data_IF_310250519376
#
_entry.id   IF_310250519376
#
_cell.length_a   1.000
_cell.length_b   1.000
_cell.length_c   1.000
_cell.angle_alpha   90.00
_cell.angle_beta   90.00
_cell.angle_gamma   90.00
#
_symmetry.space_group_name_H-M   'P 1'
#
loop_
_entity.id
_entity.type
_entity.pdbx_description
1 polymer ?
#
# COMPACT_ATOMS: atom_id res chain seq x y z
N UNK A 1 15.69 24.53 -27.79
CA UNK A 1 15.13 23.41 -27.78
C UNK A 1 14.99 23.29 -26.33
N UNK A 2 13.79 22.59 -26.67
CA UNK A 2 13.03 22.26 -24.93
C UNK A 2 13.12 20.54 -25.09
N UNK A 3 13.66 19.84 -23.94
CA UNK A 3 13.94 18.31 -24.04
C UNK A 3 13.04 18.09 -22.75
N UNK A 4 11.68 17.04 -22.79
CA UNK A 4 11.07 16.33 -21.71
C UNK A 4 12.25 15.35 -21.46
N UNK A 5 12.23 14.61 -20.13
CA UNK A 5 12.92 14.14 -19.68
C UNK A 5 12.42 13.13 -18.86
N UNK A 6 10.94 11.90 -19.12
CA UNK A 6 10.59 11.21 -17.82
C UNK A 6 11.03 9.70 -18.00
N UNK A 7 11.64 9.50 -16.72
CA UNK A 7 12.35 8.28 -16.88
C UNK A 7 11.20 7.46 -15.40
N UNK A 8 11.44 6.17 -14.95
CA UNK A 8 10.99 5.62 -13.79
C UNK A 8 12.49 5.43 -13.46
N UNK A 9 11.89 4.68 -12.09
CA UNK A 9 13.90 4.18 -11.16
C UNK A 9 14.66 2.85 -11.85
N UNK A 10 15.43 3.49 -11.69
CA UNK A 10 16.58 2.21 -11.81
C UNK A 10 16.27 1.11 -10.33
N UNK A 11 15.88 0.29 -10.74
CA UNK A 11 15.64 -0.71 -9.05
C UNK A 11 16.72 -0.63 -8.79
N UNK A 12 17.24 -0.70 -7.05
CA UNK A 12 18.39 -0.80 -6.88
C UNK A 12 19.41 -0.20 -7.08
N UNK A 13 19.47 0.65 -7.93
CA UNK A 13 20.17 1.99 -8.45
C UNK A 13 20.05 3.21 -8.44
N UNK A 14 19.33 3.91 -8.80
CA UNK A 14 19.10 5.40 -9.22
C UNK A 14 17.35 5.56 -9.09
N UNK A 15 17.05 6.69 -8.44
CA UNK A 15 15.81 7.02 -7.99
C UNK A 15 15.18 7.73 -9.17
N UNK A 16 14.44 7.97 -9.90
CA UNK A 16 13.40 8.57 -11.32
C UNK A 16 14.03 9.95 -11.10
N UNK A 17 14.04 10.42 -10.00
CA UNK A 17 14.81 11.64 -9.46
C UNK A 17 16.31 11.81 -10.07
N UNK A 18 16.82 11.14 -9.72
CA UNK A 18 18.45 10.79 -9.48
C UNK A 18 18.86 10.82 -11.39
N UNK A 19 17.97 9.97 -12.02
CA UNK A 19 18.03 9.59 -13.22
C UNK A 19 18.16 10.30 -14.20
N UNK A 20 16.78 11.29 -14.55
CA UNK A 20 16.33 12.42 -14.65
C UNK A 20 17.28 13.68 -14.69
N UNK A 21 17.84 14.01 -13.51
CA UNK A 21 18.58 15.24 -13.21
C UNK A 21 19.95 14.30 -13.86
N UNK A 22 20.19 13.51 -13.83
CA UNK A 22 21.96 13.00 -14.25
C UNK A 22 21.27 13.25 -16.03
N UNK A 23 20.51 12.84 -16.34
CA UNK A 23 20.62 12.80 -18.41
C UNK A 23 20.33 14.14 -18.77
N UNK A 24 19.78 15.48 -18.02
CA UNK A 24 19.40 16.73 -18.28
C UNK A 24 21.06 17.26 -18.14
N UNK A 25 21.75 16.88 -17.35
CA UNK A 25 22.91 16.88 -16.70
C UNK A 25 23.90 17.23 -18.08
N UNK A 26 23.51 15.41 -19.00
CA UNK A 26 24.10 15.31 -19.69
C UNK A 26 23.83 16.21 -21.18
N UNK A 27 22.86 16.35 -21.30
CA UNK A 27 22.31 17.38 -22.14
C UNK A 27 22.38 18.32 -22.17
N UNK A 28 22.73 19.76 -21.06
CA UNK A 28 23.22 20.17 -21.43
C UNK A 28 24.70 20.54 -21.18
N UNK A 29 25.63 19.46 -20.95
CA UNK A 29 26.90 19.71 -21.15
C UNK A 29 27.30 19.50 -22.85
N UNK A 30 26.14 18.94 -23.58
CA UNK A 30 26.07 18.92 -25.05
C UNK A 30 26.02 20.07 -26.01
N UNK A 31 24.71 20.29 -25.27
CA UNK A 31 23.97 22.06 -25.80
C UNK A 31 23.86 23.01 -24.39
N UNK A 32 24.43 23.57 -23.92
CA UNK A 32 23.64 24.49 -22.66
C UNK A 32 22.91 25.37 -22.96
N UNK A 33 22.25 25.60 -24.39
CA UNK A 33 21.59 26.43 -24.84
C UNK A 33 20.03 25.51 -24.66
N UNK A 34 19.84 24.02 -24.33
CA UNK A 34 18.64 23.41 -24.47
C UNK A 34 18.28 23.04 -22.71
N UNK A 35 16.77 23.57 -22.91
CA UNK A 35 16.25 23.68 -21.43
C UNK A 35 15.68 22.06 -21.91
N UNK A 36 15.53 21.62 -20.45
CA UNK A 36 15.30 20.07 -20.04
C UNK A 36 14.73 20.71 -18.36
N UNK A 37 13.57 19.92 -19.24
CA UNK A 37 12.72 19.56 -18.03
C UNK A 37 12.68 17.80 -17.17
N UNK A 38 12.88 17.88 -16.51
CA UNK A 38 12.55 16.64 -15.37
C UNK A 38 11.44 16.35 -14.92
N UNK A 39 10.63 15.30 -15.70
CA UNK A 39 9.05 14.75 -15.28
C UNK A 39 9.26 13.78 -14.55
N UNK A 40 9.70 13.11 -13.58
CA UNK A 40 9.67 11.62 -12.86
C UNK A 40 8.25 11.27 -12.49
N UNK A 41 8.48 9.61 -13.33
CA UNK A 41 7.65 8.40 -13.65
C UNK A 41 7.82 7.23 -12.64
N UNK A 42 6.51 6.80 -12.03
CA UNK A 42 6.43 6.25 -11.36
C UNK A 42 4.93 5.00 -11.61
N UNK A 43 5.35 3.69 -11.46
CA UNK A 43 4.51 2.54 -11.73
C UNK A 43 3.33 2.03 -10.70
N UNK A 44 3.47 2.96 -9.64
CA UNK A 44 2.91 3.25 -7.99
C UNK A 44 3.94 1.77 -7.45
N UNK A 45 4.97 1.60 -7.70
CA UNK A 45 5.81 0.78 -6.75
C UNK A 45 6.89 1.90 -5.99
N UNK A 46 8.06 1.28 -5.78
CA UNK A 46 8.55 2.28 -4.93
C UNK A 46 9.35 3.53 -5.78
N UNK A 47 9.45 4.63 -4.60
CA UNK A 47 9.73 6.07 -5.41
C UNK A 47 8.47 6.58 -6.04
N UNK A 48 6.87 6.04 -5.84
CA UNK A 48 5.72 7.19 -6.91
C UNK A 48 5.80 7.93 -5.58
N UNK A 49 5.75 8.22 -4.70
CA UNK A 49 5.51 9.01 -3.93
C UNK A 49 6.41 10.31 -4.25
N UNK A 50 7.69 10.08 -4.07
CA UNK A 50 8.86 11.01 -3.91
C UNK A 50 8.67 11.51 -5.59
N UNK A 51 8.68 10.83 -6.50
CA UNK A 51 8.76 11.19 -7.85
C UNK A 51 7.35 11.87 -8.01
N UNK A 52 6.00 11.71 -7.86
CA UNK A 52 5.05 12.56 -8.15
C UNK A 52 4.56 13.90 -6.73
N UNK A 53 5.59 13.69 -5.86
CA UNK A 53 5.38 14.63 -4.66
C UNK A 53 6.58 15.88 -5.39
N UNK A 54 7.70 15.93 -5.77
CA UNK A 54 8.42 16.76 -6.63
C UNK A 54 7.80 16.88 -7.82
N UNK A 55 7.31 16.68 -8.90
CA UNK A 55 6.52 16.32 -9.86
C UNK A 55 5.56 17.73 -9.76
N UNK A 56 4.90 17.74 -8.51
CA UNK A 56 3.45 18.41 -8.56
C UNK A 56 3.84 19.75 -7.31
N UNK A 57 5.52 19.49 -7.04
CA UNK A 57 5.74 21.09 -6.00
C UNK A 57 5.04 20.74 -4.66
N UNK A 58 4.72 19.63 -4.26
CA UNK A 58 4.17 19.13 -2.83
C UNK A 58 5.56 19.31 -1.68
N UNK A 59 5.55 19.03 -0.87
CA UNK A 59 5.99 19.00 0.78
C UNK A 59 5.74 17.63 1.41
N UNK A 60 6.59 16.89 1.78
CA UNK A 60 7.16 15.70 2.26
C UNK A 60 6.98 15.52 3.62
N UNK A 61 6.16 15.29 4.57
CA UNK A 61 5.55 14.64 6.01
C UNK A 61 6.10 13.04 6.12
N UNK A 62 6.98 13.75 6.91
CA UNK A 62 7.70 12.14 8.18
C UNK A 62 6.86 11.82 8.95
N UNK A 63 6.56 10.62 9.31
CA UNK A 63 5.62 10.19 10.44
C UNK A 63 6.06 9.04 11.21
N UNK A 64 6.42 9.18 12.24
CA UNK A 64 6.73 7.57 13.32
C UNK A 64 5.50 6.38 12.94
N UNK A 65 5.56 5.24 12.20
CA UNK A 65 4.42 4.60 12.14
C UNK A 65 4.69 3.16 12.83
N UNK A 66 3.75 2.21 12.77
CA UNK A 66 4.25 0.53 13.29
C UNK A 66 4.65 0.09 11.51
N UNK A 67 5.91 -0.45 11.91
CA UNK A 67 6.79 -1.37 10.70
C UNK A 67 5.74 -2.56 10.97
N UNK A 68 6.21 -3.31 9.37
CA UNK A 68 5.51 -4.71 9.40
C UNK A 68 5.88 -5.59 10.66
N UNK A 69 7.18 -5.97 10.98
CA UNK A 69 7.02 -6.55 12.64
C UNK A 69 6.81 -5.73 13.67
N UNK A 70 5.89 -4.78 13.73
CA UNK A 70 5.55 -4.37 14.55
C UNK A 70 6.55 -3.14 15.98
N UNK A 71 7.93 -2.68 15.42
CA UNK A 71 8.47 -1.45 15.56
C UNK A 71 8.05 -0.57 14.65
N UNK A 72 8.44 0.37 15.57
CA UNK A 72 8.12 1.81 15.01
C UNK A 72 9.33 2.21 13.92
N UNK A 73 9.06 2.39 13.29
CA UNK A 73 9.65 3.24 11.49
C UNK A 73 9.14 4.73 11.42
N UNK A 74 10.44 5.41 10.86
CA UNK A 74 9.83 6.20 10.29
C UNK A 74 9.47 6.53 8.57
N UNK A 75 8.43 6.61 8.30
CA UNK A 75 7.32 6.65 7.02
C UNK A 75 7.73 8.28 6.48
N UNK A 76 7.85 8.05 5.09
CA UNK A 76 7.67 9.70 4.44
C UNK A 76 6.26 9.26 3.06
N UNK A 77 5.67 10.45 3.13
CA UNK A 77 4.51 10.77 2.53
C UNK A 77 4.45 12.28 1.64
N UNK A 78 3.90 12.18 0.55
CA UNK A 78 3.65 13.58 -0.20
C UNK A 78 2.82 14.43 0.34
N UNK A 79 2.40 15.99 0.45
CA UNK A 79 1.24 16.57 0.33
C UNK A 79 1.46 17.43 -0.40
N UNK A 80 0.45 18.18 -1.31
CA UNK A 80 -0.02 19.24 -2.14
C UNK A 80 -1.72 19.45 -1.75
N UNK A 81 -1.61 20.65 -1.47
CA UNK A 81 -2.80 21.03 -0.98
C UNK A 81 -3.82 20.20 -0.19
N UNK A 82 -5.02 19.37 -0.77
CA UNK A 82 -5.19 18.65 0.49
C UNK A 82 -5.21 17.09 -0.84
N UNK A 83 -3.80 17.18 -1.24
CA UNK A 83 -3.93 15.38 -1.58
C UNK A 83 -2.28 14.92 -1.30
N UNK A 84 -2.92 14.28 -0.66
CA UNK A 84 -1.66 12.80 -0.29
C UNK A 84 -1.24 11.79 -1.12
N UNK A 85 0.06 11.50 -0.92
CA UNK A 85 0.51 10.30 -1.80
C UNK A 85 1.52 9.92 -1.01
N UNK A 86 0.93 8.79 -0.81
CA UNK A 86 1.58 7.62 -0.21
C UNK A 86 2.04 6.66 -0.73
N UNK A 87 3.23 5.32 0.07
CA UNK A 87 3.61 4.48 -0.82
C UNK A 87 3.05 3.57 0.76
N UNK A 88 2.56 2.25 0.84
CA UNK A 88 2.31 1.36 1.56
C UNK A 88 3.46 0.72 1.65
N UNK A 89 4.93 0.24 0.91
CA UNK A 89 6.16 0.19 1.77
C UNK A 89 6.77 1.11 2.39
N UNK A 90 6.64 2.22 2.74
CA UNK A 90 7.16 2.93 3.52
C UNK A 90 6.88 2.38 5.17
N UNK A 91 5.55 1.81 5.47
CA UNK A 91 5.35 1.17 6.44
C UNK A 91 5.24 -0.20 6.90
N UNK A 92 4.68 -0.71 5.47
CA UNK A 92 4.51 -2.17 5.21
C UNK A 92 5.73 -2.63 4.31
N UNK A 93 6.39 -2.47 3.87
CA UNK A 93 7.59 -2.88 2.40
C UNK A 93 8.30 -4.16 2.78
N UNK A 94 8.66 -4.62 2.04
CA UNK A 94 9.59 -5.87 1.92
C UNK A 94 10.97 -5.76 2.42
N UNK A 95 11.77 -4.46 2.06
CA UNK A 95 13.19 -3.91 2.33
C UNK A 95 12.86 -3.69 4.05
N UNK A 96 11.57 -3.34 4.40
CA UNK A 96 11.83 -3.07 5.65
C UNK A 96 12.21 -4.85 6.80
N UNK A 97 12.43 -5.25 6.47
CA UNK A 97 11.88 -7.08 6.54
C UNK A 97 13.20 -7.41 6.05
N UNK A 98 14.21 -8.10 7.27
CA UNK A 98 15.42 -8.64 6.85
C UNK A 98 14.99 -10.10 6.24
N UNK A 99 15.69 -10.71 5.64
CA UNK A 99 15.20 -12.24 4.96
C UNK A 99 14.89 -12.88 5.63
N UNK A 100 15.82 -13.37 6.86
CA UNK A 100 15.65 -14.18 7.48
C UNK A 100 14.63 -14.36 8.30
N UNK A 101 13.88 -12.80 8.74
CA UNK A 101 12.71 -12.66 9.84
C UNK A 101 11.70 -12.61 8.66
N UNK A 102 11.28 -12.93 7.27
CA UNK A 102 9.96 -12.59 6.43
C UNK A 102 9.55 -13.86 6.96
N UNK A 103 8.16 -13.49 7.25
CA UNK A 103 7.08 -14.56 7.42
C UNK A 103 5.67 -13.89 8.01
N UNK A 104 4.73 -13.98 6.04
CA UNK A 104 3.75 -13.05 6.15
C UNK A 104 2.42 -13.53 7.19
N UNK A 105 2.78 -14.61 7.86
CA UNK A 105 1.89 -14.76 9.15
C UNK A 105 1.75 -13.64 10.20
N UNK A 106 3.02 -12.57 10.14
CA UNK A 106 2.93 -11.53 11.17
C UNK A 106 2.91 -10.58 11.29
N UNK A 107 3.79 -10.48 9.53
CA UNK A 107 3.89 -9.27 8.92
C UNK A 107 2.20 -8.08 8.94
N UNK A 108 2.18 -6.99 9.19
CA UNK A 108 0.76 -5.66 9.63
C UNK A 108 1.14 -4.88 8.49
N UNK A 109 -0.31 -5.00 8.20
CA UNK A 109 -0.29 -3.22 7.28
C UNK A 109 -0.76 -2.22 8.36
N UNK A 110 -0.56 -2.38 9.86
CA UNK A 110 -1.51 -1.46 10.85
C UNK A 110 -0.62 0.29 10.48
N UNK A 111 0.51 0.45 10.15
CA UNK A 111 1.69 1.79 9.56
C UNK A 111 1.15 1.97 8.64
N UNK A 112 0.38 1.94 7.74
CA UNK A 112 0.17 2.19 6.63
C UNK A 112 -1.55 2.78 6.50
N UNK A 113 -2.86 2.46 7.63
CA UNK A 113 -3.01 3.22 8.45
C UNK A 113 -3.00 4.30 8.88
N UNK A 114 -1.89 3.81 10.23
CA UNK A 114 -1.40 5.00 10.64
C UNK A 114 -0.89 6.76 9.59
N UNK A 115 -0.35 6.40 8.84
CA UNK A 115 0.18 7.36 7.57
C UNK A 115 -1.06 7.90 7.20
N UNK A 116 -2.12 6.61 6.84
CA UNK A 116 -3.60 6.85 6.15
C UNK A 116 -4.25 8.23 7.11
N UNK A 117 -4.32 8.08 8.29
CA UNK A 117 -4.44 8.89 9.48
C UNK A 117 -3.96 10.12 9.80
N UNK A 118 -2.67 10.09 9.90
CA UNK A 118 -2.12 11.52 10.26
C UNK A 118 -2.24 12.23 9.19
N UNK A 119 -1.64 11.69 7.51
CA UNK A 119 -2.90 12.72 6.17
C UNK A 119 -4.10 13.25 5.91
N UNK A 120 -4.90 12.39 6.72
CA UNK A 120 -6.45 12.99 7.19
C UNK A 120 -6.23 14.36 8.08
N UNK A 121 -5.28 13.97 9.45
CA UNK A 121 -5.32 14.85 10.04
C UNK A 121 -4.79 16.23 9.89
N UNK A 122 -3.71 16.21 8.70
CA UNK A 122 -3.12 16.95 8.16
C UNK A 122 -3.88 17.92 7.19
N UNK A 123 -5.27 17.49 7.04
CA UNK A 123 -6.24 17.75 6.28
C UNK A 123 -6.54 17.42 4.97
N UNK A 124 -5.61 16.48 4.63
CA UNK A 124 -5.84 15.81 3.23
C UNK A 124 -7.32 14.95 3.42
N UNK A 125 -8.27 15.16 2.00
CA UNK A 125 -9.36 14.08 1.20
C UNK A 125 -8.91 14.07 0.43
N UNK A 126 -7.75 13.99 -0.71
CA UNK A 126 -7.95 13.18 -1.51
C UNK A 126 -6.41 12.51 -1.37
N UNK A 127 -6.61 10.91 -1.92
CA UNK A 127 -5.35 10.21 -2.04
C UNK A 127 -4.68 9.69 -2.87
N UNK A 128 -3.47 9.78 -3.44
CA UNK A 128 -2.73 8.21 -4.10
C UNK A 128 -2.01 7.54 -3.56
N UNK A 129 -2.59 6.29 -3.51
CA UNK A 129 -1.71 5.01 -2.56
C UNK A 129 -1.29 3.81 -3.48
N UNK A 130 0.33 4.26 -3.62
CA UNK A 130 1.10 3.36 -4.13
C UNK A 130 0.80 1.92 -3.18
N UNK A 131 0.37 0.77 -3.80
CA UNK A 131 0.54 -0.61 -3.21
C UNK A 131 1.77 -1.79 -3.36
N UNK A 132 2.48 -1.05 -4.30
CA UNK A 132 3.51 -2.52 -4.53
C UNK A 132 4.33 -2.30 -3.58
N UNK A 133 5.33 -3.58 -3.70
CA UNK A 133 6.64 -4.24 -2.70
C UNK A 133 6.23 -4.06 -1.29
N UNK A 134 5.16 -4.91 -1.31
CA UNK A 134 4.73 -5.02 0.46
C UNK A 134 5.00 -6.08 0.86
N UNK A 135 5.77 -6.45 2.23
CA UNK A 135 5.91 -7.61 3.11
C UNK A 135 4.78 -8.55 3.39
N UNK A 136 3.52 -7.80 3.89
CA UNK A 136 2.22 -8.49 4.04
C UNK A 136 1.10 -9.44 3.34
N UNK A 137 1.13 -10.36 4.16
CA UNK A 137 -0.45 -10.93 3.75
C UNK A 137 -1.80 -11.08 5.06
N UNK A 138 -1.83 -10.10 5.56
CA UNK A 138 -2.73 -9.76 6.32
C UNK A 138 -4.21 -9.01 5.79
N UNK A 139 -4.17 -8.77 4.21
CA UNK A 139 -5.75 -8.81 4.02
C UNK A 139 -5.93 -7.02 3.85
N UNK A 140 -5.70 -6.39 4.43
CA UNK A 140 -5.15 -5.48 4.95
C UNK A 140 -5.43 -4.64 6.76
N UNK A 141 -5.93 -6.17 6.96
CA UNK A 141 -6.57 -6.05 8.74
C UNK A 141 -5.59 -4.94 9.68
N UNK A 142 -4.98 -4.99 9.19
CA UNK A 142 -3.89 -4.22 10.20
C UNK A 142 -4.46 -2.90 9.56
N UNK A 143 -4.48 -1.88 8.71
CA UNK A 143 -4.66 -0.84 7.88
C UNK A 143 -5.71 -0.79 8.52
N UNK A 144 -7.40 -1.30 8.85
CA UNK A 144 -8.52 -1.26 9.17
C UNK A 144 -8.59 -0.82 10.79
N UNK A 145 -7.57 -1.41 11.28
CA UNK A 145 -7.57 -1.52 12.84
C UNK A 145 -6.85 -0.39 13.29
N UNK A 146 -6.08 0.57 12.53
CA UNK A 146 -5.00 1.50 12.76
C UNK A 146 -6.44 3.18 12.59
N UNK A 147 -7.39 2.57 11.72
CA UNK A 147 -8.25 3.28 11.26
C UNK A 147 -9.40 3.21 11.76
N UNK A 148 -9.63 2.48 12.68
CA UNK A 148 -10.71 2.19 14.16
C UNK A 148 -11.89 1.30 13.51
N UNK A 149 -11.38 0.14 12.42
CA UNK A 149 -12.21 -0.72 12.45
C UNK A 149 -11.74 -1.99 13.81
N UNK A 150 -13.34 -2.63 13.68
CA UNK A 150 -12.73 -3.47 15.01
C UNK A 150 -12.86 -4.54 14.23
N UNK A 151 -12.04 -5.55 14.49
CA UNK A 151 -11.44 -7.05 13.79
C UNK A 151 -11.30 -7.65 15.18
N UNK A 152 -12.36 -8.52 15.32
CA UNK A 152 -12.31 -9.19 16.27
C UNK A 152 -12.50 -10.52 16.36
N UNK A 153 -12.14 -11.57 17.32
CA UNK A 153 -11.95 -12.81 17.70
C UNK A 153 -13.64 -13.65 18.25
N UNK A 154 -14.08 -14.69 18.39
CA UNK A 154 -14.97 -15.46 19.27
C UNK A 154 -15.54 -14.11 20.84
N UNK A 155 -14.17 -14.11 21.42
CA UNK A 155 -15.07 -13.58 22.57
C UNK A 155 -14.36 -12.35 22.56
N UNK A 156 -14.56 -11.42 21.50
CA UNK A 156 -14.40 -10.18 21.40
C UNK A 156 -13.33 -9.11 21.37
N UNK A 157 -12.32 -10.05 21.45
CA UNK A 157 -11.04 -9.23 21.71
C UNK A 157 -10.45 -8.80 20.59
N UNK A 158 -9.73 -7.66 19.99
CA UNK A 158 -8.95 -7.48 18.51
C UNK A 158 -7.91 -8.23 18.45
N UNK A 159 -8.10 -8.58 17.30
CA UNK A 159 -7.41 -9.57 16.65
C UNK A 159 -5.81 -9.09 16.35
N UNK A 160 -4.66 -9.98 16.80
CA UNK A 160 -3.80 -9.89 16.35
C UNK A 160 -3.26 -9.66 15.18
N UNK A 161 -1.69 -9.12 15.21
CA UNK A 161 -1.36 -8.90 13.63
C UNK A 161 -1.01 -9.78 12.70
N UNK A 162 -1.18 -9.40 11.31
CA UNK A 162 -0.73 -10.39 10.45
C UNK A 162 -1.73 -11.23 9.80
N UNK A 163 -1.20 -12.28 9.30
CA UNK A 163 -2.58 -13.41 8.56
C UNK A 163 -2.78 -14.19 9.61
N UNK A 164 -2.10 -14.77 11.15
CA UNK A 164 -2.55 -15.34 12.34
C UNK A 164 -3.56 -14.50 12.85
N UNK A 165 -3.64 -13.07 12.68
CA UNK A 165 -5.05 -12.57 12.99
C UNK A 165 -6.25 -13.09 12.57
N UNK A 166 -6.42 -13.06 10.90
CA UNK A 166 -7.45 -13.68 10.08
C UNK A 166 -7.73 -15.01 10.75
N UNK A 167 -6.97 -16.13 11.55
CA UNK A 167 -7.17 -16.84 11.33
C UNK A 167 -8.04 -17.18 12.74
N UNK A 168 -8.48 -16.07 13.38
CA UNK A 168 -9.17 -15.89 14.61
C UNK A 168 -10.13 -15.20 14.67
N UNK A 169 -10.49 -14.61 13.30
CA UNK A 169 -11.33 -13.44 13.03
C UNK A 169 -12.80 -14.21 13.22
N UNK A 170 -13.60 -13.56 13.72
CA UNK A 170 -14.83 -13.95 13.89
C UNK A 170 -15.85 -13.01 13.62
N UNK A 171 -15.12 -11.65 13.76
CA UNK A 171 -16.41 -10.36 13.55
C UNK A 171 -15.76 -9.27 13.51
N UNK A 172 -16.35 -8.62 12.40
CA UNK A 172 -15.97 -7.12 11.52
C UNK A 172 -16.78 -6.32 11.72
N UNK A 173 -16.30 -5.04 12.91
CA UNK A 173 -18.04 -3.73 12.75
C UNK A 173 -16.65 -2.54 12.11
N UNK A 174 -17.70 -1.75 12.21
CA UNK A 174 -16.99 -0.30 11.76
C UNK A 174 -17.57 1.09 12.25
N UNK A 175 -18.34 0.79 13.37
CA UNK A 175 -18.88 1.51 14.67
C UNK A 175 -17.85 2.51 14.88
N UNK A 176 -16.63 2.79 15.22
CA UNK A 176 -14.94 3.21 15.52
C UNK A 176 -14.67 3.55 14.58
N UNK A 177 -14.32 3.02 13.39
CA UNK A 177 -14.50 3.81 12.08
C UNK A 177 -13.94 5.15 11.68
N UNK A 178 -12.88 5.65 11.79
CA UNK A 178 -12.25 7.23 11.45
C UNK A 178 -13.83 7.81 10.41
N UNK A 179 -14.37 8.63 11.31
CA UNK A 179 -15.82 9.10 10.31
C UNK A 179 -15.52 10.08 9.25
N UNK A 180 -13.86 10.37 9.07
CA UNK A 180 -13.08 11.66 8.30
C UNK A 180 -12.99 10.71 7.15
N UNK A 181 -12.86 9.59 7.04
CA UNK A 181 -12.91 8.42 5.88
C UNK A 181 -14.25 8.60 4.76
N UNK A 182 -15.34 8.96 5.04
CA UNK A 182 -16.10 9.39 4.12
C UNK A 182 -16.49 10.38 3.52
N UNK A 183 -15.55 11.17 3.81
CA UNK A 183 -15.13 12.52 2.96
C UNK A 183 -13.62 11.84 2.15
N UNK A 184 -13.03 11.00 2.35
CA UNK A 184 -12.13 10.93 1.58
C UNK A 184 -12.28 10.18 0.13
N UNK A 185 -11.50 10.47 -1.24
CA UNK A 185 -11.08 9.91 -2.06
C UNK A 185 -9.95 9.26 -1.98
N UNK A 186 -9.91 8.12 -2.43
CA UNK A 186 -8.84 6.95 -2.39
C UNK A 186 -8.36 6.64 -3.82
N UNK A 187 -7.53 7.01 -4.92
CA UNK A 187 -7.01 6.12 -5.61
C UNK A 187 -5.84 4.99 -5.33
N UNK A 188 -5.98 3.76 -5.61
CA UNK A 188 -4.54 3.14 -5.29
C UNK A 188 -4.05 2.55 -6.74
N UNK A 189 -2.68 2.34 -6.49
CA UNK A 189 -2.19 2.53 -7.79
C UNK A 189 -1.46 0.95 -7.48
N UNK A 190 -2.49 -0.14 -8.76
CA UNK A 190 -2.13 -1.46 -8.85
C UNK A 190 -2.33 -2.16 -10.08
N UNK A 191 -0.93 -2.74 -10.36
CA UNK A 191 -0.50 -2.89 -11.79
C UNK A 191 -0.90 -4.49 -12.12
N UNK A 192 -1.51 -4.89 -10.97
CA UNK A 192 -2.02 -6.97 -10.96
C UNK A 192 -3.27 -6.51 -10.74
N UNK A 193 -3.92 -7.41 -11.57
CA UNK A 193 -5.39 -8.13 -11.56
C UNK A 193 -5.76 -9.49 -10.68
N UNK A 194 -4.67 -9.85 -10.03
CA UNK A 194 -4.94 -11.16 -8.85
C UNK A 194 -6.30 -10.87 -8.05
N UNK A 195 -7.06 -11.93 -8.10
CA UNK A 195 -8.18 -12.12 -7.07
C UNK A 195 -7.51 -12.36 -5.40
N UNK A 196 -8.20 -11.83 -4.33
CA UNK A 196 -7.97 -12.28 -2.98
C UNK A 196 -7.25 -13.51 -3.10
N UNK A 197 -8.39 -14.47 -3.32
CA UNK A 197 -7.61 -15.93 -3.34
C UNK A 197 -7.76 -17.14 -4.28
N UNK A 198 -6.88 -18.26 -4.33
CA UNK A 198 -7.45 -19.40 -4.82
C UNK A 198 -5.67 -19.89 -5.46
N UNK A 199 -5.36 -20.24 -6.74
CA UNK A 199 -3.91 -20.48 -7.27
C UNK A 199 -3.60 -19.17 -7.76
N UNK A 200 -4.33 -18.22 -8.29
CA UNK A 200 -4.10 -16.67 -8.76
C UNK A 200 -4.10 -15.91 -7.53
N UNK A 201 -4.57 -16.12 -6.32
CA UNK A 201 -4.81 -15.11 -5.02
C UNK A 201 -3.42 -14.76 -4.62
N UNK A 202 -3.43 -13.94 -3.40
CA UNK A 202 -2.71 -13.06 -3.03
C UNK A 202 -1.47 -13.78 -2.31
N UNK A 203 -2.22 -15.02 -1.45
CA UNK A 203 -1.19 -15.79 -0.79
C UNK A 203 -0.77 -17.03 -1.64
N UNK A 204 -1.27 -17.33 -3.18
CA UNK A 204 -0.57 -18.47 -3.61
C UNK A 204 1.11 -17.59 -4.52
N UNK A 205 0.52 -16.78 -5.09
CA UNK A 205 1.34 -15.63 -6.17
C UNK A 205 2.63 -15.05 -5.55
N UNK A 206 2.35 -14.08 -3.71
CA UNK A 206 3.29 -13.42 -3.42
C UNK A 206 3.66 -13.97 -2.05
N UNK A 207 3.46 -14.81 -1.53
CA UNK A 207 3.29 -15.51 -0.74
C UNK A 207 4.98 -15.68 -0.76
N UNK A 208 4.73 -16.72 -1.27
CA UNK A 208 6.84 -17.08 -1.51
C UNK A 208 7.76 -15.93 -1.04
N UNK A 209 7.91 -14.70 -1.74
CA UNK A 209 8.47 -14.07 -1.63
C UNK A 209 8.48 -13.19 -0.57
N UNK A 210 7.40 -13.21 0.34
CA UNK A 210 7.58 -12.88 1.90
C UNK A 210 8.34 -13.90 2.54
N UNK A 211 8.15 -15.51 2.14
CA UNK A 211 9.15 -16.02 3.21
C UNK A 211 7.60 -17.20 3.46
N UNK A 212 6.90 -17.30 2.96
CA UNK A 212 5.60 -18.38 2.93
C UNK A 212 5.94 -19.90 2.58
N UNK A 213 5.54 -20.55 3.53
CA UNK A 213 5.74 -22.32 2.79
C UNK A 213 4.93 -22.44 2.11
N UNK A 214 4.83 -23.63 1.21
CA UNK A 214 3.58 -24.12 1.03
C UNK A 214 1.97 -24.49 2.10
N UNK A 215 2.11 -24.70 3.00
CA UNK A 215 1.60 -25.05 4.45
C UNK A 215 1.12 -23.36 5.01
N UNK A 216 1.78 -22.52 4.88
CA UNK A 216 1.41 -20.96 5.39
C UNK A 216 0.31 -20.59 4.51
N UNK A 217 0.69 -21.32 3.07
CA UNK A 217 0.03 -20.30 1.80
C UNK A 217 -1.93 -21.09 1.54
N UNK A 218 -1.90 -22.25 2.12
CA UNK A 218 -2.72 -23.03 2.31
C UNK A 218 -3.50 -22.20 3.21
N UNK A 219 -3.05 -22.17 4.52
CA UNK A 219 -4.06 -22.03 5.64
C UNK A 219 -4.10 -20.36 5.17
N UNK A 220 -3.45 -19.45 4.94
CA UNK A 220 -3.91 -17.89 4.29
C UNK A 220 -4.98 -17.66 3.71
N UNK A 221 -4.50 -18.61 2.67
CA UNK A 221 -5.84 -18.54 1.38
C UNK A 221 -7.13 -19.27 2.36
N UNK A 222 -7.63 -20.19 3.22
CA UNK A 222 -8.20 -20.30 4.19
C UNK A 222 -8.72 -18.81 4.87
N UNK A 223 -7.89 -18.28 5.54
CA UNK A 223 -8.11 -16.90 6.66
C UNK A 223 -8.71 -16.07 5.57
N UNK A 224 -8.10 -15.91 4.66
CA UNK A 224 -8.59 -14.37 3.10
C UNK A 224 -10.00 -15.32 2.97
N UNK A 225 -10.43 -16.34 2.64
CA UNK A 225 -11.88 -16.93 2.47
C UNK A 225 -12.85 -16.58 3.40
N UNK A 226 -12.38 -16.51 4.77
CA UNK A 226 -12.85 -16.38 5.75
C UNK A 226 -13.15 -14.96 6.09
N UNK A 227 -12.02 -14.25 6.02
CA UNK A 227 -12.24 -13.00 5.97
C UNK A 227 -12.94 -12.29 4.60
N UNK A 228 -13.24 -12.66 3.97
CA UNK A 228 -13.91 -12.23 2.48
C UNK A 228 -15.71 -12.61 2.83
N UNK A 229 -15.97 -13.89 3.41
CA UNK A 229 -17.19 -13.98 3.80
C UNK A 229 -17.79 -13.30 4.95
N UNK A 230 -16.98 -13.39 6.07
CA UNK A 230 -17.33 -12.15 7.06
C UNK A 230 -17.54 -10.49 6.54
N UNK A 231 -16.96 -10.21 6.09
CA UNK A 231 -16.89 -8.86 5.28
C UNK A 231 -18.45 -8.65 4.76
N UNK A 232 -18.53 -9.28 3.74
CA UNK A 232 -19.79 -9.61 3.53
C UNK A 232 -20.94 -9.16 4.19
N UNK A 233 -21.37 -9.61 5.79
CA UNK A 233 -22.37 -9.41 6.78
C UNK A 233 -22.36 -7.86 6.81
N UNK A 234 -20.91 -6.54 6.48
CA UNK A 234 -21.40 -5.20 6.40
C UNK A 234 -21.21 -4.89 4.94
N UNK A 235 -20.30 -5.47 3.93
CA UNK A 235 -20.32 -5.35 2.46
C UNK A 235 -21.01 -6.04 1.50
N UNK A 236 -22.66 -6.56 1.67
CA UNK A 236 -23.06 -7.50 0.69
C UNK A 236 -22.26 -7.91 -0.33
N UNK A 237 -22.37 -6.45 -1.52
CA UNK A 237 -21.19 -6.24 -2.69
C UNK A 237 -20.31 -6.49 -2.71
N UNK A 238 -19.50 -7.19 -1.59
CA UNK A 238 -17.84 -7.44 -1.70
C UNK A 238 -17.48 -8.37 -2.45
N UNK A 239 -16.76 -8.55 -3.27
CA UNK A 239 -16.11 -9.57 -4.46
C UNK A 239 -14.32 -10.19 -4.05
N UNK A 240 -14.54 -11.06 -3.90
CA UNK A 240 -13.05 -11.45 -3.68
C UNK A 240 -12.33 -11.88 -4.87
N UNK A 241 -12.88 -12.20 -6.14
CA UNK A 241 -12.93 -11.95 -7.62
C UNK A 241 -12.80 -10.81 -8.25
N UNK A 242 -12.61 -9.32 -7.35
CA UNK A 242 -12.66 -8.59 -7.96
C UNK A 242 -11.11 -8.23 -8.53
N UNK A 243 -10.69 -8.16 -9.45
CA UNK A 243 -9.38 -7.41 -10.06
C UNK A 243 -8.33 -6.69 -9.12
N UNK A 244 -7.45 -7.00 -8.81
CA UNK A 244 -6.65 -6.52 -7.68
C UNK A 244 -6.82 -6.16 -6.70
N UNK A 245 -7.51 -7.00 -6.19
CA UNK A 245 -8.35 -7.53 -4.54
C UNK A 245 -7.14 -8.13 -3.68
N UNK A 246 -6.51 -9.03 -4.58
CA UNK A 246 -5.15 -9.87 -4.19
C UNK A 246 -3.93 -9.02 -4.33
N UNK A 247 -3.85 -7.54 -4.49
CA UNK A 247 -2.70 -6.50 -4.24
C UNK A 247 -1.98 -6.46 -3.02
N UNK A 248 -1.12 -6.46 -2.68
CA UNK A 248 -0.31 -6.35 -1.80
C UNK A 248 -1.21 -7.35 -0.24
N UNK A 249 -1.15 -8.54 -0.54
CA UNK A 249 -1.55 -9.69 0.38
C UNK A 249 -3.07 -9.27 0.75
N UNK A 250 -2.96 -8.81 -0.18
CA UNK A 250 -4.75 -8.24 0.14
C UNK A 250 -5.39 -6.86 0.67
N UNK A 251 -4.39 -6.02 1.09
CA UNK A 251 -4.96 -4.68 1.30
C UNK A 251 -5.32 -4.14 -0.32
N UNK A 252 -5.43 -5.13 -1.39
CA UNK A 252 -6.58 -4.54 -2.23
C UNK A 252 -7.71 -4.28 -2.03
N UNK A 253 -8.30 -5.75 -1.57
CA UNK A 253 -9.62 -5.92 -0.97
C UNK A 253 -10.23 -5.28 0.20
N UNK A 254 -9.26 -4.69 1.16
CA UNK A 254 -9.66 -3.66 2.02
C UNK A 254 -9.61 -2.41 1.70
N UNK A 255 -8.90 -1.93 0.91
CA UNK A 255 -9.28 -0.56 0.41
C UNK A 255 -10.42 -0.44 -0.34
N UNK A 256 -10.50 -1.52 -1.68
CA UNK A 256 -11.90 -1.33 -2.50
C UNK A 256 -13.27 -0.96 -1.89
N UNK A 257 -13.17 -2.17 -0.91
CA UNK A 257 -14.58 -2.38 0.02
C UNK A 257 -14.84 -1.45 1.14
N UNK A 258 -13.77 -1.12 1.93
CA UNK A 258 -13.69 -0.58 2.87
C UNK A 258 -14.21 0.40 3.35
N UNK A 259 -12.86 0.92 2.33
CA UNK A 259 -12.46 2.48 1.95
C UNK A 259 -13.02 2.98 0.66
N UNK A 260 -13.71 2.08 -0.20
CA UNK A 260 -14.43 2.58 -1.53
C UNK A 260 -13.37 2.76 -2.72
N UNK A 261 -12.26 2.47 -2.40
CA UNK A 261 -10.70 3.44 -3.04
C UNK A 261 -11.42 2.64 -4.61
N UNK A 262 -10.55 3.39 -5.44
CA UNK A 262 -10.92 3.13 -6.62
C UNK A 262 -9.20 2.22 -7.38
N UNK A 263 -9.38 0.97 -7.65
CA UNK A 263 -8.29 0.37 -8.10
C UNK A 263 -7.94 0.75 -9.35
N UNK A 264 -6.77 1.49 -9.57
CA UNK A 264 -6.08 1.87 -11.34
C UNK A 264 -4.48 1.49 -11.45
N UNK A 265 -4.69 1.56 -12.86
CA UNK A 265 -3.17 1.22 -13.12
C UNK A 265 -2.27 2.09 -12.42
N UNK A 266 -1.04 1.67 -11.97
CA UNK A 266 0.21 2.95 -11.64
C UNK A 266 0.37 3.91 -13.24
N UNK A 267 0.50 3.97 -13.83
CA UNK A 267 0.78 5.23 -14.61
C UNK A 267 -0.60 5.92 -15.35
N UNK A 268 -1.89 5.66 -14.47
CA UNK A 268 -2.94 6.61 -15.03
C UNK A 268 -2.79 7.43 -13.69
#
# INVERSE_FOLDING_TARGET
MRVVIAMDSFKGSLSSIEAGKAVAEGVRRADGTIECVVCPVADGGEGTSAALTEGLHGETVRVRVTGPLGEKVTAEYGVKGNLAILEMAQAAGLPLVPQDKRNPMKTTTYGVGEMLRDAINHGCKRFILGIGGSATNDGGAGMLQALGFDLLDKDGNPVPFGAEGLRVLAKIENKNALPALKNCVIRAACDVTNPLCGENGCSAVFGPQKGATPEMIREMDGYMRNYAALTKNLYPESNLDTPGAGAAGGLGFALGVFLHAELMPGIE
#
